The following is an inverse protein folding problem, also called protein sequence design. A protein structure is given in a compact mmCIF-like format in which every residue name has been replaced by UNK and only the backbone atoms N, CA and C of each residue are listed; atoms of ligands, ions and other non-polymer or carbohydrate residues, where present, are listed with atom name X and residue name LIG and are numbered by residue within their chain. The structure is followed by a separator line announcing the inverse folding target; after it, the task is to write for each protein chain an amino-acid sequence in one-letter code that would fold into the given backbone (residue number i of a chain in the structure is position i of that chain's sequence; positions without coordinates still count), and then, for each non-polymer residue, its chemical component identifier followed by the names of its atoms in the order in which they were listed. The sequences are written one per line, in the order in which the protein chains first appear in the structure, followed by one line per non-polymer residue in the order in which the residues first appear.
data_IF_589624208442
#
_entry.id   IF_589624208442
#
_cell.length_a   1.000
_cell.length_b   1.000
_cell.length_c   1.000
_cell.angle_alpha   90.00
_cell.angle_beta   90.00
_cell.angle_gamma   90.00
#
_symmetry.space_group_name_H-M   'P 1'
#
loop_
_entity.id
_entity.type
_entity.pdbx_description
1 polymer ?
#
# COMPACT_ATOMS: atom_id res chain seq x y z
N UNK A 1 85.30 18.05 8.83
CA UNK A 1 84.30 18.61 10.45
C UNK A 1 83.26 18.56 9.17
N UNK A 2 82.14 18.17 9.64
CA UNK A 2 80.96 18.35 9.05
C UNK A 2 79.88 18.25 10.21
N UNK A 3 79.23 19.35 10.10
CA UNK A 3 78.38 19.81 11.48
C UNK A 3 76.83 19.41 10.84
N UNK A 4 76.26 18.61 11.21
CA UNK A 4 74.88 17.96 11.19
C UNK A 4 73.90 18.91 11.82
N UNK A 5 73.03 19.88 11.34
CA UNK A 5 71.85 20.17 11.91
C UNK A 5 70.83 19.68 12.31
N UNK A 6 70.08 19.21 12.85
CA UNK A 6 68.47 18.20 13.50
C UNK A 6 67.82 19.49 13.02
N UNK A 7 66.66 19.27 12.05
CA UNK A 7 65.68 19.97 12.25
C UNK A 7 64.39 18.69 12.53
N UNK A 8 63.90 19.16 13.58
CA UNK A 8 63.02 18.72 14.07
C UNK A 8 61.51 18.71 13.55
N UNK A 9 60.74 18.36 13.36
CA UNK A 9 59.42 18.50 12.66
C UNK A 9 58.27 19.50 13.81
N UNK A 10 57.78 20.48 13.98
CA UNK A 10 56.76 20.97 14.85
C UNK A 10 55.27 19.85 14.61
N UNK A 11 55.05 20.04 15.45
CA UNK A 11 53.98 19.15 15.94
C UNK A 11 52.46 20.53 15.15
N UNK A 12 51.76 19.75 14.50
CA UNK A 12 50.57 20.53 13.98
C UNK A 12 49.80 19.94 15.24
N UNK A 13 49.10 21.38 16.00
CA UNK A 13 47.92 21.21 16.59
C UNK A 13 46.78 20.14 15.77
N UNK A 14 45.82 19.72 16.42
CA UNK A 14 44.80 19.34 15.68
C UNK A 14 43.46 20.37 15.76
N UNK A 15 43.23 20.79 14.50
CA UNK A 15 42.30 21.88 14.30
C UNK A 15 41.20 21.40 14.40
N UNK A 16 40.51 22.13 15.55
CA UNK A 16 39.41 22.36 16.48
C UNK A 16 38.14 21.84 15.41
N UNK A 17 37.15 20.64 15.39
CA UNK A 17 36.11 19.98 14.87
C UNK A 17 35.03 20.95 14.43
N UNK A 18 35.20 21.29 13.61
CA UNK A 18 33.54 22.19 12.75
C UNK A 18 32.72 21.40 13.35
N UNK A 19 31.96 22.52 14.46
CA UNK A 19 30.63 21.81 15.41
C UNK A 19 29.61 22.46 13.86
N UNK A 20 28.99 20.99 13.22
CA UNK A 20 27.68 21.06 12.69
C UNK A 20 26.99 21.99 13.24
N UNK A 21 26.06 22.71 12.60
CA UNK A 21 25.07 23.38 12.92
C UNK A 21 24.19 22.68 13.46
N UNK A 22 23.95 23.62 15.28
CA UNK A 22 22.94 22.47 15.64
C UNK A 22 21.39 22.57 14.88
N UNK A 23 20.78 21.22 14.27
CA UNK A 23 19.90 20.86 13.75
C UNK A 23 19.04 21.14 14.37
N UNK A 24 17.58 21.36 14.17
CA UNK A 24 16.69 21.89 15.20
C UNK A 24 16.32 20.66 15.44
N UNK A 25 15.63 19.75 16.64
CA UNK A 25 15.36 19.27 17.38
C UNK A 25 13.74 19.38 17.38
N UNK A 26 12.81 18.25 16.99
CA UNK A 26 11.76 18.39 17.14
C UNK A 26 11.34 17.29 17.90
N UNK A 27 9.92 17.57 18.76
CA UNK A 27 9.43 15.98 19.25
C UNK A 27 7.96 15.86 18.98
N UNK A 28 7.80 14.92 19.30
CA UNK A 28 6.22 14.12 18.99
C UNK A 28 6.34 12.97 19.74
N UNK A 29 4.74 12.15 20.72
CA UNK A 29 4.76 11.33 20.63
C UNK A 29 4.81 10.24 19.94
N UNK A 30 4.47 10.40 18.52
CA UNK A 30 4.38 9.23 17.55
C UNK A 30 4.84 9.85 16.36
N UNK A 31 5.51 9.58 15.48
CA UNK A 31 6.69 10.00 14.56
C UNK A 31 5.76 8.74 13.47
N UNK A 32 5.38 9.03 12.03
CA UNK A 32 4.63 8.19 11.17
C UNK A 32 5.95 8.25 10.00
N UNK A 33 6.26 7.77 9.40
CA UNK A 33 6.88 7.38 8.25
C UNK A 33 6.89 6.65 7.44
N UNK A 34 5.72 7.89 6.05
CA UNK A 34 5.07 7.23 4.95
C UNK A 34 3.98 7.64 5.29
N UNK A 35 3.44 8.66 4.05
CA UNK A 35 2.06 9.53 4.20
C UNK A 35 0.94 8.45 3.09
N UNK A 36 1.02 6.89 3.24
CA UNK A 36 0.04 5.73 2.24
C UNK A 36 -0.77 5.73 3.50
N UNK A 37 -1.84 4.61 2.78
CA UNK A 37 -3.11 4.36 3.39
C UNK A 37 -2.94 3.96 5.03
N UNK A 38 -1.44 3.16 5.14
CA UNK A 38 -1.72 3.02 7.03
C UNK A 38 -1.25 3.96 7.63
N UNK A 39 0.18 5.24 7.13
CA UNK A 39 0.30 6.64 7.82
C UNK A 39 -0.84 6.80 8.35
N UNK A 40 -1.48 7.49 7.12
CA UNK A 40 -2.71 8.52 7.51
C UNK A 40 -3.71 7.91 7.83
N UNK A 41 -4.21 6.76 7.93
CA UNK A 41 -5.29 6.16 8.61
C UNK A 41 -5.04 6.08 10.01
N UNK A 42 -3.75 5.96 10.27
CA UNK A 42 -2.70 5.90 11.82
C UNK A 42 -2.46 6.88 12.35
N UNK A 43 -2.96 7.77 11.39
CA UNK A 43 -2.25 9.49 12.18
C UNK A 43 -3.29 9.88 12.44
N UNK A 44 -4.94 9.97 11.61
CA UNK A 44 -6.30 10.01 11.71
C UNK A 44 -6.67 9.78 13.34
N UNK A 45 -6.52 8.36 12.82
CA UNK A 45 -6.31 7.97 14.88
C UNK A 45 -6.16 8.41 15.70
N UNK A 46 -4.64 8.07 15.60
CA UNK A 46 -4.26 8.63 17.02
C UNK A 46 -4.44 9.86 17.19
N UNK A 47 -4.20 11.30 16.05
CA UNK A 47 -4.84 12.34 16.58
C UNK A 47 -6.37 12.33 17.19
N UNK A 48 -7.05 11.53 16.45
CA UNK A 48 -8.45 11.62 17.06
C UNK A 48 -8.33 10.82 18.87
N UNK A 49 -7.87 10.10 18.86
CA UNK A 49 -7.16 9.79 20.20
C UNK A 49 -6.57 10.58 21.38
N UNK A 50 -6.34 12.09 20.80
CA UNK A 50 -5.27 13.20 21.50
C UNK A 50 -4.46 12.79 21.39
N UNK A 51 -3.77 12.16 20.83
CA UNK A 51 -2.12 11.43 20.40
C UNK A 51 -1.34 12.70 19.24
N UNK A 52 -0.33 13.18 19.92
CA UNK A 52 0.75 13.96 19.07
C UNK A 52 1.21 13.21 18.38
N UNK A 53 0.87 13.74 16.98
CA UNK A 53 1.16 12.59 15.38
C UNK A 53 1.85 13.33 14.82
N UNK A 54 3.24 13.07 13.88
CA UNK A 54 3.59 13.63 13.05
C UNK A 54 3.84 12.01 11.75
N UNK A 55 3.12 13.04 10.50
CA UNK A 55 3.17 11.94 9.46
C UNK A 55 3.73 12.62 8.53
N UNK A 56 4.93 12.12 8.07
CA UNK A 56 6.15 12.57 7.36
C UNK A 56 5.82 11.70 5.79
N UNK A 57 5.34 12.64 4.88
CA UNK A 57 5.68 12.17 3.31
C UNK A 57 6.53 12.63 2.49
N UNK A 58 7.36 12.47 1.95
CA UNK A 58 8.60 12.31 0.87
C UNK A 58 8.52 13.43 -0.39
N UNK A 59 7.40 12.95 -0.91
CA UNK A 59 6.45 13.62 -1.89
C UNK A 59 5.60 14.88 -1.69
N UNK A 60 5.34 15.68 -2.17
CA UNK A 60 4.62 16.90 -2.53
C UNK A 60 3.15 16.68 -2.15
N UNK A 61 2.83 15.65 -2.80
CA UNK A 61 1.18 15.58 -2.61
C UNK A 61 1.18 13.64 -2.66
N UNK A 62 0.19 13.36 -2.38
CA UNK A 62 -0.14 12.03 -2.89
C UNK A 62 -0.89 11.28 -4.39
N UNK A 63 -0.26 12.04 -5.12
CA UNK A 63 -0.33 11.89 -6.86
C UNK A 63 0.53 10.72 -7.10
N UNK A 64 -0.03 9.17 -7.44
CA UNK A 64 0.83 8.28 -7.71
C UNK A 64 0.07 7.40 -8.78
N UNK A 65 0.67 7.37 -10.27
CA UNK A 65 -0.42 6.65 -11.08
C UNK A 65 -0.27 5.05 -11.05
N UNK A 66 -1.25 4.34 -11.51
CA UNK A 66 -1.40 3.02 -11.47
C UNK A 66 -1.28 2.49 -9.67
N UNK A 67 -1.35 3.20 -8.98
CA UNK A 67 -1.39 2.69 -7.43
C UNK A 67 -2.90 2.89 -6.76
N UNK A 68 -2.87 1.51 -5.80
CA UNK A 68 -4.18 1.24 -5.10
C UNK A 68 -5.71 2.08 -5.57
N UNK A 69 -6.22 1.23 -6.09
CA UNK A 69 -7.63 1.36 -6.55
C UNK A 69 -8.90 1.36 -6.29
N UNK A 70 -8.89 0.19 -4.95
CA UNK A 70 -10.00 -0.24 -4.67
C UNK A 70 -9.95 0.32 -3.17
N UNK A 71 -11.32 0.53 -2.69
CA UNK A 71 -11.86 0.76 -1.26
C UNK A 71 -12.67 -0.54 -0.55
N UNK A 72 -12.63 -1.45 0.06
CA UNK A 72 -12.99 -2.30 0.12
C UNK A 72 -14.34 -1.94 0.91
N UNK A 73 -15.46 -3.00 1.02
CA UNK A 73 -16.56 -3.05 2.09
C UNK A 73 -15.92 -2.65 3.71
N UNK A 74 -14.89 -3.45 3.93
CA UNK A 74 -14.22 -2.94 5.26
C UNK A 74 -13.79 -2.04 5.40
N UNK A 75 -13.05 -1.46 4.33
CA UNK A 75 -12.83 -0.09 4.99
C UNK A 75 -13.87 1.20 5.11
N UNK A 76 -14.93 0.86 3.93
CA UNK A 76 -16.05 1.58 4.08
C UNK A 76 -16.73 1.30 5.16
N UNK A 77 -16.86 0.30 5.56
CA UNK A 77 -17.31 0.37 7.12
C UNK A 77 -16.46 1.15 8.27
N UNK A 78 -15.51 1.04 8.32
CA UNK A 78 -14.50 1.84 9.43
C UNK A 78 -15.23 3.20 8.67
N UNK A 79 -14.97 3.62 7.63
CA UNK A 79 -15.55 5.16 7.26
C UNK A 79 -16.85 5.21 7.82
N UNK A 80 -17.74 4.58 8.10
CA UNK A 80 -18.91 4.27 8.60
C UNK A 80 -18.88 4.23 10.31
N UNK A 81 -18.12 3.89 10.69
CA UNK A 81 -17.72 3.82 12.25
C UNK A 81 -16.78 5.26 12.63
N UNK A 82 -16.39 5.86 11.69
CA UNK A 82 -15.74 6.89 12.22
C UNK A 82 -17.20 8.34 11.68
N UNK A 83 -17.98 7.68 11.09
CA UNK A 83 -18.85 9.20 10.90
C UNK A 83 -18.84 10.25 9.42
N UNK A 84 -17.81 9.35 8.74
CA UNK A 84 -17.71 9.96 7.48
C UNK A 84 -17.80 9.21 6.08
N UNK A 85 -18.67 8.37 6.45
CA UNK A 85 -19.08 7.43 4.91
C UNK A 85 -19.90 8.29 4.30
N UNK A 86 -20.79 9.24 4.50
CA UNK A 86 -21.55 9.81 3.53
C UNK A 86 -21.13 11.16 2.75
N UNK A 87 -20.24 12.02 3.33
CA UNK A 87 -19.32 12.12 2.84
C UNK A 87 -17.74 11.54 2.08
N UNK A 88 -17.65 11.06 2.68
CA UNK A 88 -16.53 9.91 1.76
C UNK A 88 -17.65 9.78 0.16
N UNK A 89 -18.63 8.97 0.30
CA UNK A 89 -19.57 9.05 -0.90
C UNK A 89 -19.92 9.72 -1.87
N UNK A 90 -19.35 10.98 -1.06
CA UNK A 90 -19.37 11.98 -2.20
C UNK A 90 -18.27 12.38 -3.27
N UNK A 91 -17.03 11.58 -3.04
CA UNK A 91 -16.00 11.65 -3.74
C UNK A 91 -16.54 10.66 -4.72
N UNK A 92 -15.77 11.46 -6.35
CA UNK A 92 -16.00 10.39 -6.89
C UNK A 92 -15.72 9.44 -7.09
N UNK A 93 -16.20 8.11 -7.41
CA UNK A 93 -15.99 6.80 -7.46
C UNK A 93 -17.16 6.02 -8.99
N UNK A 94 -16.36 4.30 -8.59
CA UNK A 94 -17.33 3.45 -9.34
C UNK A 94 -17.70 2.76 -8.04
N UNK A 95 -18.93 2.00 -7.89
CA UNK A 95 -18.98 0.90 -7.46
C UNK A 95 -19.36 -0.47 -8.31
N UNK A 96 -18.34 -1.55 -7.57
CA UNK A 96 -17.81 -3.12 -8.04
C UNK A 96 -18.85 -3.84 -7.22
N UNK A 97 -19.97 -4.14 -7.47
CA UNK A 97 -20.50 -4.94 -6.43
C UNK A 97 -20.10 -6.95 -6.62
N UNK A 98 -19.60 -7.17 -7.68
CA UNK A 98 -19.18 -8.32 -7.91
C UNK A 98 -17.57 -8.38 -8.56
N UNK A 99 -16.73 -9.56 -8.89
CA UNK A 99 -15.30 -9.66 -9.04
C UNK A 99 -15.73 -10.79 -10.21
N UNK A 100 -15.10 -10.99 -11.34
CA UNK A 100 -15.29 -11.63 -12.14
C UNK A 100 -14.11 -11.60 -13.45
N UNK A 101 -14.42 -12.32 -14.33
CA UNK A 101 -13.80 -12.92 -15.19
C UNK A 101 -14.00 -13.48 -16.91
N UNK A 102 -13.28 -13.75 -17.61
CA UNK A 102 -13.54 -14.68 -18.75
C UNK A 102 -12.49 -15.66 -18.77
N UNK A 103 -12.75 -16.61 -19.26
CA UNK A 103 -11.26 -17.79 -19.08
C UNK A 103 -11.96 -18.34 -20.64
N UNK A 104 -11.24 -17.66 -21.14
CA UNK A 104 -11.72 -18.32 -23.17
C UNK A 104 -13.26 -17.74 -23.22
N UNK A 105 -13.73 -17.96 -23.66
CA UNK A 105 -15.30 -18.42 -23.79
C UNK A 105 -16.18 -18.60 -22.35
N UNK A 106 -15.74 -18.67 -20.94
CA UNK A 106 -16.13 -19.21 -20.04
C UNK A 106 -16.33 -17.64 -18.95
N UNK A 107 -17.42 -17.52 -19.18
CA UNK A 107 -17.70 -15.89 -17.74
C UNK A 107 -17.97 -16.55 -16.75
N UNK A 108 -17.42 -15.91 -15.56
CA UNK A 108 -17.51 -16.57 -14.55
C UNK A 108 -17.62 -15.39 -13.04
N UNK A 109 -18.56 -15.12 -12.10
CA UNK A 109 -18.49 -14.46 -11.29
C UNK A 109 -17.48 -14.96 -10.00
N UNK A 110 -16.71 -14.45 -9.25
CA UNK A 110 -15.93 -15.13 -8.57
C UNK A 110 -15.77 -14.82 -7.39
N UNK A 111 -16.16 -13.70 -6.95
CA UNK A 111 -16.73 -12.72 -5.78
C UNK A 111 -17.76 -11.97 -6.08
N UNK A 112 -18.61 -12.17 -4.89
CA UNK A 112 -20.25 -11.11 -4.75
C UNK A 112 -20.22 -10.49 -3.75
N UNK A 113 -20.57 -9.39 -3.50
CA UNK A 113 -19.84 -8.72 -2.39
C UNK A 113 -21.93 -7.92 -1.76
N UNK A 114 -23.38 -8.27 -2.60
CA UNK A 114 -24.24 -8.14 -2.71
C UNK A 114 -24.80 -8.69 -0.99
N UNK A 115 -24.44 -9.88 -0.86
CA UNK A 115 -24.75 -10.00 1.01
C UNK A 115 -23.82 -9.97 2.09
N UNK A 116 -23.14 -8.91 1.57
CA UNK A 116 -21.95 -8.54 3.22
C UNK A 116 -23.16 -7.99 4.33
N UNK A 117 -22.64 -8.32 5.43
CA UNK A 117 -23.79 -7.38 6.55
C UNK A 117 -22.88 -6.25 7.38
N UNK A 118 -22.60 -5.38 6.25
CA UNK A 118 -22.06 -3.81 5.97
C UNK A 118 -22.77 -3.15 5.05
N UNK A 119 -22.67 -1.71 5.43
CA UNK A 119 -23.39 -0.68 4.94
C UNK A 119 -23.13 -0.11 3.16
N UNK A 120 -22.28 -0.44 3.01
CA UNK A 120 -21.45 -0.72 1.51
C UNK A 120 -21.26 -1.77 1.41
N UNK A 121 -21.66 -2.28 0.23
CA UNK A 121 -21.95 -3.85 -0.48
C UNK A 121 -21.25 -4.28 -1.65
N UNK A 122 -20.50 -3.05 -1.85
CA UNK A 122 -19.02 -3.35 -3.38
C UNK A 122 -17.89 -2.43 -2.41
N UNK A 123 -17.04 -2.60 -3.82
CA UNK A 123 -15.63 -1.81 -3.59
C UNK A 123 -15.76 -0.64 -4.20
N UNK A 124 -15.64 0.87 -3.66
CA UNK A 124 -14.96 1.46 -4.22
C UNK A 124 -14.32 1.42 -5.06
N UNK A 125 -14.05 1.79 -6.85
CA UNK A 125 -13.00 1.88 -7.62
C UNK A 125 -12.80 3.77 -7.39
N UNK A 126 -11.70 4.00 -7.02
CA UNK A 126 -11.64 5.48 -6.68
C UNK A 126 -9.73 5.63 -7.26
N UNK A 127 -9.54 7.10 -7.27
CA UNK A 127 -7.84 6.80 -7.28
C UNK A 127 -7.65 6.86 -5.26
N UNK A 128 -6.23 6.39 -5.27
CA UNK A 128 -5.97 5.97 -4.02
C UNK A 128 -5.47 7.57 -3.38
N UNK A 129 -5.43 9.03 -4.68
CA UNK A 129 -5.11 9.96 -4.06
C UNK A 129 -5.90 10.78 -2.94
N UNK A 130 -7.60 10.74 -3.94
CA UNK A 130 -8.84 11.20 -3.42
C UNK A 130 -8.95 10.15 -1.99
N UNK A 131 -9.03 9.25 -1.49
CA UNK A 131 -9.41 8.89 -0.18
C UNK A 131 -7.97 9.31 0.98
N UNK A 132 -6.60 9.70 0.05
CA UNK A 132 -5.76 9.72 1.28
C UNK A 132 -5.93 11.40 1.50
N UNK A 133 -6.58 11.96 0.44
CA UNK A 133 -6.53 14.03 0.71
C UNK A 133 -7.89 13.74 1.89
N UNK A 134 -8.53 13.14 1.22
CA UNK A 134 -9.81 12.79 2.03
C UNK A 134 -10.08 12.52 3.41
N UNK A 135 -9.17 11.86 3.83
CA UNK A 135 -8.41 11.36 5.28
C UNK A 135 -7.75 12.66 5.99
N UNK A 136 -7.09 12.78 5.34
CA UNK A 136 -6.01 14.04 5.24
C UNK A 136 -6.51 15.31 5.82
N UNK A 137 -7.62 15.60 4.69
CA UNK A 137 -8.45 16.97 5.47
C UNK A 137 -8.78 16.62 6.60
N UNK A 138 -9.83 15.46 6.53
CA UNK A 138 -10.49 15.67 7.92
C UNK A 138 -9.82 15.11 9.53
N UNK A 139 -8.27 15.06 8.78
CA UNK A 139 -7.31 14.70 10.20
C UNK A 139 -6.77 16.39 10.55
N UNK A 140 -6.89 17.49 9.83
CA UNK A 140 -6.88 18.63 10.04
C UNK A 140 -7.76 19.30 10.76
N UNK A 141 -8.71 19.03 11.27
CA UNK A 141 -9.44 19.12 12.45
C UNK A 141 -8.85 19.07 13.39
N UNK A 142 -7.82 17.72 13.75
CA UNK A 142 -7.57 17.34 15.46
C UNK A 142 -5.88 18.76 15.51
N UNK A 143 -5.65 18.96 16.56
CA UNK A 143 -4.82 20.08 16.37
C UNK A 143 -3.61 19.17 17.15
N UNK A 144 -3.61 18.01 17.51
CA UNK A 144 -2.56 16.99 17.33
C UNK A 144 -2.11 16.03 15.69
N UNK A 145 -2.60 16.24 14.91
CA UNK A 145 -2.61 15.92 13.65
C UNK A 145 -1.42 16.52 12.87
N UNK A 146 -0.38 16.24 12.43
CA UNK A 146 0.65 16.98 11.72
C UNK A 146 1.12 16.68 10.20
N UNK A 147 0.52 16.53 9.50
CA UNK A 147 1.17 16.09 8.12
C UNK A 147 2.04 16.77 7.16
N UNK A 148 3.27 16.52 7.12
CA UNK A 148 4.58 17.27 5.99
C UNK A 148 4.80 16.71 5.19
N UNK A 149 4.11 16.55 3.61
CA UNK A 149 4.61 16.84 2.58
C UNK A 149 6.01 16.97 2.36
N UNK A 150 6.90 16.53 1.25
CA UNK A 150 8.37 16.72 1.25
C UNK A 150 9.19 16.42 2.57
N UNK A 151 8.74 15.63 3.19
CA UNK A 151 9.58 15.23 4.10
C UNK A 151 9.99 13.82 3.97
N UNK A 152 11.57 13.70 4.05
CA UNK A 152 11.89 12.01 3.82
C UNK A 152 12.43 11.67 4.85
N UNK A 153 11.78 10.48 5.14
CA UNK A 153 12.82 9.65 6.24
C UNK A 153 14.34 8.92 5.91
N UNK A 154 15.41 9.84 6.09
CA UNK A 154 16.31 9.14 5.45
C UNK A 154 17.67 8.38 6.77
N UNK A 155 16.73 8.20 8.45
CA UNK A 155 17.57 6.93 8.76
C UNK A 155 16.85 6.79 10.02
N UNK A 156 17.16 6.44 11.27
CA UNK A 156 16.66 5.98 12.50
C UNK A 156 17.87 7.46 13.51
N UNK A 157 17.13 7.98 14.85
CA UNK A 157 18.12 7.94 15.79
C UNK A 157 18.01 6.93 16.79
N UNK A 158 19.04 6.17 17.10
CA UNK A 158 18.94 5.41 18.31
C UNK A 158 20.10 5.52 19.25
N UNK A 159 19.68 5.12 20.65
CA UNK A 159 20.46 5.43 21.55
C UNK A 159 20.20 3.53 22.43
N UNK A 160 21.30 3.21 22.20
CA UNK A 160 21.44 2.07 23.23
C UNK A 160 20.72 0.78 22.95
N UNK A 161 20.65 1.02 21.44
CA UNK A 161 19.87 0.05 21.05
C UNK A 161 17.96 0.41 20.76
N UNK A 162 17.65 1.41 21.26
CA UNK A 162 16.17 1.89 21.55
C UNK A 162 16.26 3.01 20.38
N UNK A 163 14.83 3.24 19.42
CA UNK A 163 14.54 3.79 18.47
C UNK A 163 14.37 5.42 19.43
N UNK A 164 14.54 6.15 19.25
CA UNK A 164 14.18 7.58 19.68
C UNK A 164 13.63 8.59 18.66
N UNK A 165 13.57 8.24 17.37
CA UNK A 165 13.23 9.16 16.56
C UNK A 165 13.73 8.74 15.03
N UNK A 166 13.66 9.67 14.40
CA UNK A 166 14.19 9.81 13.05
C UNK A 166 14.84 11.18 12.40
N UNK A 167 15.78 10.89 11.65
CA UNK A 167 16.50 11.90 10.58
C UNK A 167 15.46 11.88 9.60
N UNK A 168 15.33 13.32 9.11
CA UNK A 168 14.67 13.40 8.00
C UNK A 168 15.20 14.85 6.99
N UNK A 169 15.10 14.25 5.52
CA UNK A 169 15.68 15.48 5.06
C UNK A 169 14.37 16.18 4.64
N UNK A 170 14.80 17.31 4.43
CA UNK A 170 13.00 18.41 4.13
C UNK A 170 13.96 19.29 3.47
N UNK A 171 13.07 20.42 2.48
CA UNK A 171 13.33 21.36 1.86
C UNK A 171 13.82 22.24 2.01
N UNK A 172 14.59 22.68 3.43
CA UNK A 172 15.28 23.43 4.02
C UNK A 172 16.68 22.82 4.84
N UNK A 173 16.12 21.45 4.78
CA UNK A 173 17.93 20.76 5.30
C UNK A 173 17.27 19.70 5.70
N UNK A 174 18.10 19.01 7.05
CA UNK A 174 18.38 17.94 7.65
C UNK A 174 17.67 18.38 8.97
N UNK A 175 16.45 17.67 9.75
CA UNK A 175 16.00 18.12 10.62
C UNK A 175 16.30 16.52 11.77
N UNK A 176 16.14 16.55 12.65
CA UNK A 176 15.96 15.48 13.75
C UNK A 176 14.61 15.92 14.34
N UNK A 177 13.64 14.55 14.22
CA UNK A 177 12.20 14.42 15.23
C UNK A 177 12.88 13.50 15.87
N UNK A 178 12.63 13.76 17.40
CA UNK A 178 12.49 12.73 18.54
C UNK A 178 10.68 12.01 18.60
N UNK A 179 10.57 11.06 18.89
CA UNK A 179 9.26 10.52 19.14
C UNK A 179 9.46 9.17 20.35
N UNK A 180 8.49 8.84 21.08
CA UNK A 180 8.51 7.75 22.05
C UNK A 180 8.21 6.52 21.46
N UNK A 181 7.70 6.47 19.87
CA UNK A 181 7.50 5.41 18.66
C UNK A 181 7.45 6.18 17.35
N UNK A 182 8.58 5.59 16.79
CA UNK A 182 8.46 5.65 15.01
C UNK A 182 7.92 4.55 14.77
N UNK A 183 6.12 4.99 13.25
CA UNK A 183 6.14 3.99 12.94
C UNK A 183 6.27 4.22 11.45
N UNK A 184 7.26 3.04 11.03
CA UNK A 184 7.07 2.60 9.18
C UNK A 184 5.91 2.46 8.75
N UNK A 185 5.86 3.12 7.97
CA UNK A 185 4.51 3.09 6.74
C UNK A 185 4.94 3.21 5.49
N UNK A 186 6.44 3.12 4.88
CA UNK A 186 6.94 3.95 3.65
C UNK A 186 7.33 3.23 2.83
N UNK A 187 6.46 1.71 2.66
CA UNK A 187 6.03 0.91 1.92
C UNK A 187 7.23 -0.37 1.75
N UNK A 188 6.94 -0.60 0.43
CA UNK A 188 7.59 -2.08 0.20
C UNK A 188 9.37 -2.08 0.15
N UNK A 189 9.70 -0.27 -0.01
CA UNK A 189 11.20 -0.24 -0.39
C UNK A 189 11.73 0.70 1.03
N UNK A 190 11.19 0.57 2.14
CA UNK A 190 11.28 0.85 3.23
C UNK A 190 12.55 1.40 3.67
N UNK A 191 12.84 2.40 4.29
CA UNK A 191 13.96 3.52 4.62
C UNK A 191 14.24 2.92 6.03
N UNK A 192 13.27 3.00 6.87
CA UNK A 192 12.87 2.50 8.27
C UNK A 192 13.05 1.13 8.32
N UNK A 193 12.59 0.26 7.97
CA UNK A 193 12.59 -1.28 7.96
C UNK A 193 13.96 -1.50 7.50
N UNK A 194 15.13 -1.22 6.66
CA UNK A 194 16.26 -1.08 6.53
C UNK A 194 17.27 -0.88 7.36
N UNK A 195 17.15 0.28 8.01
CA UNK A 195 17.88 0.93 8.78
C UNK A 195 17.36 0.42 10.21
N UNK A 196 16.68 -0.29 10.43
CA UNK A 196 16.16 -0.73 11.69
C UNK A 196 16.71 -2.46 11.70
N UNK A 197 17.87 -3.20 10.64
CA UNK A 197 18.20 -4.14 10.74
C UNK A 197 16.89 -5.44 10.63
N UNK A 198 15.42 -5.23 10.00
CA UNK A 198 14.79 -6.38 10.25
C UNK A 198 15.22 -7.04 8.97
N UNK A 199 14.72 -8.84 9.83
CA UNK A 199 14.64 -9.89 8.60
C UNK A 199 13.55 -9.73 7.42
N UNK A 200 13.48 -9.95 6.25
CA UNK A 200 12.95 -10.16 5.47
C UNK A 200 12.90 -11.40 5.33
N UNK A 201 11.76 -11.81 5.22
CA UNK A 201 11.16 -13.37 4.42
C UNK A 201 10.67 -12.99 3.33
N UNK A 202 11.49 -13.26 2.08
CA UNK A 202 10.39 -13.76 0.76
C UNK A 202 10.11 -14.24 0.60
N UNK A 203 8.66 -14.36 0.08
CA UNK A 203 8.13 -15.37 -0.44
C UNK A 203 7.76 -15.43 -2.06
N UNK A 204 8.58 -14.26 -2.56
CA UNK A 204 8.52 -14.46 -4.18
C UNK A 204 7.67 -14.17 -4.55
N UNK A 205 6.98 -13.75 -6.10
CA UNK A 205 6.42 -13.53 -6.81
C UNK A 205 6.37 -14.21 -8.43
N UNK A 206 6.31 -14.82 -9.02
CA UNK A 206 6.52 -15.29 -10.45
C UNK A 206 6.02 -14.30 -11.56
N UNK A 207 5.87 -13.68 -11.13
CA UNK A 207 4.69 -12.73 -12.20
C UNK A 207 5.05 -11.12 -12.25
N UNK A 208 4.58 -10.03 -12.71
CA UNK A 208 4.55 -8.61 -13.16
C UNK A 208 3.61 -8.23 -13.63
N UNK A 209 3.19 -7.11 -13.56
CA UNK A 209 2.77 -5.82 -14.65
C UNK A 209 2.78 -5.21 -14.56
N UNK A 210 2.39 -5.14 -16.54
CA UNK A 210 2.59 -3.74 -17.34
C UNK A 210 1.51 -3.11 -16.63
N UNK A 211 1.01 -1.70 -17.14
CA UNK A 211 0.22 -0.90 -16.28
C UNK A 211 0.11 -0.24 -17.60
N UNK A 212 -1.13 0.37 -18.66
CA UNK A 212 -1.30 1.28 -19.19
C UNK A 212 -2.62 1.55 -19.08
N UNK A 213 -2.88 3.29 -19.80
CA UNK A 213 -4.30 3.60 -19.92
C UNK A 213 -4.49 2.95 -21.54
N UNK A 214 -6.01 3.03 -21.72
CA UNK A 214 -6.35 2.88 -23.13
C UNK A 214 -8.10 3.41 -22.84
N UNK A 215 -8.31 4.01 -23.86
CA UNK A 215 -9.56 4.35 -23.97
C UNK A 215 -11.09 3.59 -24.19
N UNK A 216 -12.03 4.37 -23.44
CA UNK A 216 -13.09 3.14 -23.03
C UNK A 216 -14.37 3.71 -23.56
N UNK A 217 -15.36 2.94 -24.40
CA UNK A 217 -16.66 2.89 -25.35
C UNK A 217 -17.40 3.06 -24.42
N UNK A 218 -18.86 3.63 -24.73
CA UNK A 218 -19.89 3.14 -23.59
C UNK A 218 -20.31 1.87 -24.21
N UNK A 219 -20.39 1.49 -25.45
CA UNK A 219 -20.78 -0.35 -25.55
C UNK A 219 -19.34 -1.31 -24.98
N UNK A 220 -18.66 -0.58 -24.34
CA UNK A 220 -17.29 -2.09 -23.80
C UNK A 220 -17.96 -2.48 -22.79
N UNK A 221 -17.30 -3.73 -22.55
CA UNK A 221 -18.04 -4.06 -20.99
C UNK A 221 -18.06 -3.11 -19.94
N UNK A 222 -19.11 -3.01 -19.15
CA UNK A 222 -19.08 -2.43 -18.10
C UNK A 222 -18.33 -2.48 -16.68
N UNK A 223 -18.42 -4.30 -16.71
CA UNK A 223 -17.54 -3.99 -15.54
C UNK A 223 -16.56 -4.92 -15.67
N UNK A 224 -15.25 -4.27 -14.46
CA UNK A 224 -13.89 -4.71 -14.36
C UNK A 224 -13.66 -6.22 -14.78
N UNK A 225 -13.17 -6.21 -15.44
CA UNK A 225 -12.92 -8.02 -16.13
C UNK A 225 -11.47 -8.27 -15.82
N UNK A 226 -11.34 -9.43 -15.42
CA UNK A 226 -10.02 -10.66 -15.72
C UNK A 226 -10.65 -11.08 -16.83
N UNK A 227 -9.38 -10.95 -18.25
CA UNK A 227 -9.38 -12.09 -18.65
C UNK A 227 -8.82 -12.84 -19.20
N UNK A 228 -8.06 -13.96 -19.67
CA UNK A 228 -7.20 -14.55 -19.87
C UNK A 228 -7.78 -15.91 -21.04
N UNK A 229 -6.65 -15.17 -22.12
CA UNK A 229 -7.01 -16.35 -23.20
C UNK A 229 -5.75 -16.05 -24.52
N UNK A 230 -5.42 -17.02 -25.23
CA UNK A 230 -4.28 -17.13 -26.25
C UNK A 230 -3.34 -16.91 -25.41
N UNK A 231 -2.71 -17.42 -23.97
CA UNK A 231 -1.49 -17.39 -23.15
C UNK A 231 -1.78 -15.98 -22.72
N UNK A 232 -2.46 -14.64 -22.51
CA UNK A 232 -2.33 -13.59 -22.16
C UNK A 232 -3.34 -13.53 -20.77
N UNK A 233 -3.02 -12.78 -20.07
CA UNK A 233 -3.89 -12.50 -18.55
C UNK A 233 -3.70 -11.19 -18.67
N UNK A 234 -5.31 -10.35 -18.86
CA UNK A 234 -5.31 -8.91 -18.73
C UNK A 234 -6.39 -8.86 -18.00
N UNK A 235 -5.85 -7.51 -16.86
CA UNK A 235 -7.03 -6.88 -16.02
C UNK A 235 -7.47 -5.55 -16.64
N UNK A 236 -8.59 -5.03 -16.78
CA UNK A 236 -9.28 -4.05 -17.42
C UNK A 236 -9.75 -3.64 -15.72
N UNK A 237 -9.64 -2.57 -15.77
CA UNK A 237 -10.55 -1.31 -14.07
C UNK A 237 -11.14 -0.35 -15.11
N UNK A 238 -12.47 -0.69 -14.86
CA UNK A 238 -13.31 0.87 -15.51
C UNK A 238 -13.29 2.08 -15.04
N UNK A 239 -12.60 2.96 -15.31
CA UNK A 239 -12.32 4.51 -15.26
C UNK A 239 -13.27 5.40 -15.58
N UNK A 240 -14.48 4.64 -16.19
CA UNK A 240 -15.00 6.17 -16.51
C UNK A 240 -15.00 6.25 -18.17
N UNK A 241 -14.30 6.76 -18.82
CA UNK A 241 -13.69 7.15 -20.24
C UNK A 241 -12.48 6.37 -20.66
N UNK A 242 -11.73 5.94 -19.55
CA UNK A 242 -10.56 4.70 -19.95
C UNK A 242 -10.68 3.76 -19.37
N UNK A 243 -9.87 2.69 -19.58
CA UNK A 243 -9.43 1.38 -18.61
C UNK A 243 -8.14 1.64 -18.31
N UNK A 244 -8.23 1.50 -16.98
CA UNK A 244 -6.72 1.29 -16.58
C UNK A 244 -6.58 -0.71 -16.13
N UNK A 245 -5.70 -0.61 -17.26
CA UNK A 245 -5.25 -1.96 -18.18
C UNK A 245 -3.98 -2.45 -17.21
N UNK A 246 -4.08 -3.77 -16.79
CA UNK A 246 -2.73 -4.42 -16.60
C UNK A 246 -2.54 -5.63 -17.04
N UNK A 247 -1.66 -5.76 -18.15
CA UNK A 247 -1.09 -7.27 -18.67
C UNK A 247 -0.14 -8.14 -17.71
N UNK A 248 -0.35 -9.36 -17.41
CA UNK A 248 0.31 -10.22 -16.32
C UNK A 248 1.13 -10.39 -17.82
N UNK A 249 2.77 -10.38 -16.90
CA UNK A 249 3.58 -11.40 -17.55
C UNK A 249 4.74 -11.76 -16.49
N UNK A 250 5.49 -13.13 -17.07
CA UNK A 250 6.37 -13.80 -16.49
C UNK A 250 7.29 -12.60 -15.59
N UNK A 251 7.92 -13.06 -14.45
CA UNK A 251 8.96 -12.20 -13.53
C UNK A 251 9.56 -11.64 -14.82
N UNK A 252 10.47 -10.61 -15.02
CA UNK A 252 11.97 -10.31 -15.67
C UNK A 252 10.84 -10.31 -16.91
N UNK A 253 10.33 -10.73 -17.36
CA UNK A 253 9.85 -10.80 -18.93
C UNK A 253 9.70 -9.12 -19.47
N UNK A 254 9.76 -8.16 -18.71
CA UNK A 254 9.57 -6.60 -19.63
C UNK A 254 10.54 -6.39 -20.80
N UNK A 255 11.91 -6.62 -20.70
CA UNK A 255 13.10 -6.46 -21.33
C UNK A 255 12.64 -7.00 -22.81
N UNK A 256 11.96 -8.33 -22.82
CA UNK A 256 11.82 -9.44 -23.52
C UNK A 256 10.55 -9.22 -24.28
N UNK A 257 9.14 -8.27 -23.66
CA UNK A 257 8.58 -7.80 -24.33
C UNK A 257 8.82 -7.04 -25.23
N UNK A 258 9.53 -6.05 -24.71
CA UNK A 258 10.03 -4.58 -25.29
C UNK A 258 10.68 -4.83 -26.57
N UNK A 259 11.62 -6.12 -26.93
CA UNK A 259 12.41 -6.36 -27.78
C UNK A 259 11.59 -6.65 -28.72
N UNK A 260 10.37 -7.71 -28.33
CA UNK A 260 9.76 -7.70 -29.31
C UNK A 260 8.58 -6.84 -30.31
N UNK A 261 9.00 -5.63 -29.64
CA UNK A 261 8.42 -4.33 -29.84
C UNK A 261 6.57 -4.02 -29.67
N UNK A 262 6.61 -2.59 -29.98
CA UNK A 262 4.83 -2.26 -29.59
C UNK A 262 3.58 -2.77 -30.79
N UNK A 263 4.42 -3.23 -32.44
CA UNK A 263 3.23 -4.19 -32.74
C UNK A 263 2.87 -5.31 -32.06
N UNK A 264 3.89 -5.66 -31.78
CA UNK A 264 3.86 -6.89 -30.91
C UNK A 264 2.95 -7.52 -29.15
N UNK A 265 3.06 -6.02 -28.56
CA UNK A 265 2.26 -5.88 -27.36
C UNK A 265 0.69 -5.74 -27.71
N UNK A 266 0.62 -4.57 -28.62
CA UNK A 266 -0.53 -4.39 -29.48
C UNK A 266 -1.09 -5.47 -29.86
N UNK A 267 -0.44 -6.43 -30.16
CA UNK A 267 -1.56 -7.67 -30.96
C UNK A 267 -1.56 -8.20 -29.77
N UNK A 268 -0.59 -9.03 -28.77
CA UNK A 268 -1.58 -9.58 -27.60
C UNK A 268 -2.45 -8.68 -26.78
N UNK A 269 -2.69 -7.64 -26.86
CA UNK A 269 -3.64 -6.88 -26.35
C UNK A 269 -5.23 -7.58 -27.01
N UNK A 270 -5.00 -7.21 -28.43
CA UNK A 270 -6.28 -7.78 -29.38
C UNK A 270 -6.55 -8.82 -29.04
N UNK A 271 -5.49 -9.84 -28.94
CA UNK A 271 -6.18 -11.67 -28.87
C UNK A 271 -6.19 -11.77 -27.30
N UNK A 272 -6.11 -11.40 -26.51
CA UNK A 272 -7.19 -11.39 -25.25
C UNK A 272 -8.46 -10.44 -25.32
N UNK A 273 -8.61 -9.75 -25.80
CA UNK A 273 -9.47 -8.20 -26.01
C UNK A 273 -9.53 -8.14 -27.13
N UNK A 274 -10.28 -8.15 -27.75
CA UNK A 274 -10.36 -8.04 -29.34
C UNK A 274 -11.39 -6.62 -29.75
N UNK A 275 -12.37 -6.56 -28.66
CA UNK A 275 -12.79 -5.52 -28.69
C UNK A 275 -12.97 -4.12 -28.25
N UNK A 276 -11.16 -4.14 -27.89
CA UNK A 276 -9.97 -2.95 -27.55
C UNK A 276 -10.03 -2.41 -29.22
N UNK A 277 -9.61 -3.60 -30.33
CA UNK A 277 -9.61 -2.39 -31.78
C UNK A 277 -8.63 -1.70 -31.82
N UNK A 278 -8.97 -1.22 -33.03
CA UNK A 278 -7.76 0.47 -33.02
C UNK A 278 -7.09 0.85 -32.00
N UNK A 279 -8.13 1.40 -30.89
CA UNK A 279 -7.39 1.91 -29.56
C UNK A 279 -6.17 1.10 -28.98
N UNK A 280 -5.83 -0.05 -28.94
CA UNK A 280 -4.47 -0.55 -28.59
C UNK A 280 -3.02 0.35 -29.33
N UNK A 281 -3.63 1.28 -30.63
CA UNK A 281 -2.63 1.96 -31.31
C UNK A 281 -2.40 3.50 -30.46
N UNK A 282 -3.22 3.96 -29.50
CA UNK A 282 -3.11 4.53 -28.38
C UNK A 282 -1.83 4.68 -27.74
N UNK A 283 -1.48 3.81 -27.44
CA UNK A 283 -0.16 3.25 -26.80
C UNK A 283 0.97 3.28 -28.08
N UNK A 284 1.55 4.72 -27.97
CA UNK A 284 2.88 5.04 -28.97
C UNK A 284 4.19 4.96 -28.43
N UNK A 285 4.57 4.81 -27.01
CA UNK A 285 5.47 4.63 -26.13
C UNK A 285 5.62 3.98 -25.03
N UNK A 286 6.48 3.06 -25.15
CA UNK A 286 6.92 2.42 -23.87
C UNK A 286 7.00 3.04 -22.76
N UNK A 287 7.00 4.46 -22.28
CA UNK A 287 6.65 5.30 -21.74
C UNK A 287 5.23 5.65 -21.07
N UNK A 288 4.37 5.32 -21.86
CA UNK A 288 3.17 4.74 -21.14
C UNK A 288 2.90 3.14 -20.76
N UNK A 289 3.76 2.57 -20.69
CA UNK A 289 3.50 1.81 -20.06
C UNK A 289 4.49 1.28 -18.75
N UNK A 290 3.91 1.30 -17.84
CA UNK A 290 4.82 0.90 -16.32
C UNK A 290 4.60 -0.24 -15.90
N UNK A 291 6.16 -0.50 -15.13
CA UNK A 291 6.22 -1.99 -14.80
C UNK A 291 6.08 -1.71 -13.35
N UNK A 292 5.37 -2.91 -13.35
CA UNK A 292 4.64 -3.04 -11.43
C UNK A 292 5.35 -4.18 -11.17
N UNK A 293 7.10 -4.39 -10.68
CA UNK A 293 7.41 -5.83 -10.36
C UNK A 293 6.50 -5.79 -9.00
N UNK A 294 6.02 -7.10 -9.16
CA UNK A 294 5.38 -7.70 -7.56
C UNK A 294 6.05 -8.20 -6.83
N UNK A 295 5.91 -8.10 -5.50
CA UNK A 295 6.72 -8.70 -4.59
C UNK A 295 5.86 -8.74 -3.55
N UNK A 296 6.18 -10.07 -3.05
CA UNK A 296 5.40 -10.59 -1.55
C UNK A 296 6.65 -11.11 -0.92
N UNK A 297 6.47 -10.63 0.20
CA UNK A 297 7.36 -10.61 1.42
C UNK A 297 7.41 -9.91 3.04
N UNK A 298 7.21 -10.32 3.67
CA UNK A 298 7.27 -9.81 5.55
C UNK A 298 8.18 -10.11 6.26
N UNK A 299 7.94 -9.29 7.04
CA UNK A 299 8.79 -9.20 7.98
C UNK A 299 8.72 -10.73 9.21
N UNK A 300 10.02 -10.92 9.45
CA UNK A 300 9.95 -11.98 10.84
C UNK A 300 9.43 -11.28 12.23
N UNK A 301 9.87 -10.80 12.95
CA UNK A 301 9.12 -9.79 13.35
C UNK A 301 8.87 -8.12 13.40
N UNK A 302 7.57 -7.59 13.21
CA UNK A 302 7.33 -6.54 12.82
C UNK A 302 8.30 -5.04 13.87
N UNK A 303 8.67 -5.33 14.98
CA UNK A 303 8.71 -4.07 15.82
C UNK A 303 10.01 -4.63 16.85
N UNK A 304 10.03 -3.39 17.32
CA UNK A 304 11.67 -3.43 18.08
C UNK A 304 11.73 -2.50 19.08
N UNK A 305 11.90 -2.51 20.15
CA UNK A 305 12.06 -1.24 21.08
C UNK A 305 11.94 0.17 20.76
N UNK A 306 10.60 1.04 20.76
CA UNK A 306 10.66 1.97 20.23
C UNK A 306 10.43 2.04 18.50
N UNK A 307 10.13 1.07 17.62
CA UNK A 307 9.56 0.78 16.63
C UNK A 307 8.85 -0.14 16.08
N UNK A 308 7.82 0.23 15.45
CA UNK A 308 6.74 -1.00 14.37
C UNK A 308 6.93 -0.45 13.19
N UNK A 309 6.74 -1.59 12.36
CA UNK A 309 6.48 -1.58 10.93
C UNK A 309 4.98 -1.97 10.74
N UNK A 310 4.09 -1.14 9.74
CA UNK A 310 3.21 -1.89 9.66
C UNK A 310 2.68 -1.58 7.99
N UNK A 311 1.71 -2.25 7.75
CA UNK A 311 1.33 -2.32 5.78
C UNK A 311 2.80 -2.57 4.73
N UNK A 312 3.21 -2.35 3.47
CA UNK A 312 3.66 -2.65 2.91
C UNK A 312 4.97 -2.58 3.54
N UNK A 313 5.67 -2.19 4.12
CA UNK A 313 7.10 -2.16 5.08
C UNK A 313 6.74 -3.38 6.12
N UNK A 314 5.82 -3.62 6.42
CA UNK A 314 6.04 -4.99 7.40
C UNK A 314 5.69 -6.78 6.22
N UNK A 315 4.51 -6.23 5.33
CA UNK A 315 4.58 -7.30 4.88
C UNK A 315 3.65 -6.90 3.09
N UNK A 316 4.75 -6.49 2.20
CA UNK A 316 4.82 -6.05 0.70
C UNK A 316 3.52 -7.39 0.64
N UNK A 317 2.65 -6.97 -0.49
CA UNK A 317 1.78 -8.48 -1.53
C UNK A 317 1.56 -7.83 -2.40
N UNK A 318 0.81 -8.69 -3.10
CA UNK A 318 0.66 -8.42 -4.85
C UNK A 318 -0.78 -7.68 -5.18
N UNK A 319 -0.76 -6.93 -5.95
CA UNK A 319 -1.91 -5.99 -6.21
C UNK A 319 -2.97 -6.93 -6.48
N UNK A 320 -3.38 -8.49 -6.75
CA UNK A 320 -4.06 -8.95 -7.52
C UNK A 320 -5.28 -8.96 -6.13
N UNK A 321 -6.84 -8.49 -6.08
CA UNK A 321 -8.25 -8.86 -5.44
C UNK A 321 -7.68 -7.49 -4.96
N UNK A 322 -6.77 -6.74 -4.90
CA UNK A 322 -6.67 -5.00 -4.53
C UNK A 322 -6.76 -4.99 -2.92
N UNK A 323 -6.57 -5.97 -2.16
CA UNK A 323 -6.40 -6.17 -0.84
C UNK A 323 -5.10 -5.10 -0.15
N UNK A 324 -4.09 -4.64 -0.65
CA UNK A 324 -2.82 -4.34 -0.06
C UNK A 324 -3.43 -2.87 0.55
N UNK A 325 -4.21 -2.45 -0.14
CA UNK A 325 -4.71 -1.05 0.75
C UNK A 325 -5.60 -1.05 1.82
N UNK A 326 -6.27 -2.14 2.22
CA UNK A 326 -7.13 -2.12 3.11
C UNK A 326 -6.70 -3.04 3.80
N UNK A 327 -5.80 -4.01 3.80
CA UNK A 327 -5.16 -4.71 5.10
C UNK A 327 -3.82 -3.59 5.39
N UNK A 328 -3.17 -2.79 4.98
CA UNK A 328 -2.57 -1.45 5.47
C UNK A 328 -3.42 -0.54 6.43
N UNK A 329 -4.30 -0.54 5.90
CA UNK A 329 -5.88 0.50 6.88
C UNK A 329 -5.93 -0.47 7.90
N UNK A 330 -6.32 -1.87 7.94
CA UNK A 330 -6.68 -3.09 8.75
C UNK A 330 -5.32 -2.66 10.20
N UNK A 331 -4.44 -2.69 9.79
CA UNK A 331 -3.19 -2.46 10.41
C UNK A 331 -2.64 -1.78 11.68
N UNK A 332 -3.19 -0.17 10.38
CA UNK A 332 -3.55 1.22 11.26
C UNK A 332 -4.45 0.90 12.58
N UNK A 333 -5.71 0.46 12.12
CA UNK A 333 -6.59 0.48 13.20
C UNK A 333 -6.30 -0.40 13.85
N UNK A 334 -5.53 -1.55 14.15
CA UNK A 334 -5.34 -2.45 15.00
C UNK A 334 -4.27 -1.73 16.04
N UNK A 335 -3.27 -1.27 14.74
CA UNK A 335 -2.12 0.12 15.93
C UNK A 335 -2.74 0.86 16.80
N UNK A 336 -3.82 1.71 16.63
CA UNK A 336 -4.12 2.79 17.08
C UNK A 336 -5.34 2.19 18.23
N UNK A 337 -6.36 0.79 18.32
CA UNK A 337 -7.07 0.26 18.97
C UNK A 337 -6.00 0.07 20.24
N UNK A 338 -4.62 -0.60 20.07
CA UNK A 338 -3.94 -1.23 21.10
C UNK A 338 -2.83 -0.54 21.60
N UNK A 339 -2.46 0.33 20.66
CA UNK A 339 -0.94 1.51 21.18
C UNK A 339 -2.29 2.97 21.65
N UNK A 340 -3.01 3.66 21.32
CA UNK A 340 -3.51 4.84 21.55
C UNK A 340 -3.49 5.23 22.99
N UNK A 341 -4.08 4.47 23.84
CA UNK A 341 -3.99 4.81 25.51
C UNK A 341 -2.35 5.08 25.82
N UNK A 342 -1.90 3.66 25.64
CA UNK A 342 -0.49 3.68 26.10
C UNK A 342 0.73 4.79 25.29
N UNK A 343 0.54 5.21 24.12
CA UNK A 343 1.30 6.53 23.64
C UNK A 343 0.65 7.56 24.41
N UNK A 344 -0.55 8.20 24.73
CA UNK A 344 -0.81 9.06 25.84
C UNK A 344 -0.24 9.11 26.94
N UNK A 345 -0.32 7.94 27.74
CA UNK A 345 0.52 7.61 28.89
C UNK A 345 1.71 7.33 28.97
N UNK A 346 2.33 7.77 27.46
CA UNK A 346 4.22 7.35 27.06
C UNK A 346 4.46 6.07 28.28
N UNK A 347 3.73 5.02 27.70
CA UNK A 347 4.32 3.88 28.48
C UNK A 347 3.71 2.79 27.30
N UNK A 348 4.20 2.77 26.43
CA UNK A 348 4.36 2.09 24.85
C UNK A 348 5.30 0.94 25.50
N UNK A 349 5.22 -0.67 25.84
CA UNK A 349 6.21 -1.62 25.75
C UNK A 349 5.83 -2.59 24.25
N UNK A 350 7.37 -3.07 24.28
CA UNK A 350 7.85 -4.50 23.43
C UNK A 350 5.97 -5.14 23.14
N UNK A 351 5.93 -5.46 24.37
CA UNK A 351 4.83 -6.33 24.46
C UNK A 351 3.59 -5.68 23.96
N UNK A 352 3.00 -4.85 23.84
CA UNK A 352 1.88 -4.27 23.30
C UNK A 352 2.60 -4.65 21.95
N UNK A 353 3.68 -3.67 21.01
CA UNK A 353 3.89 -4.04 19.84
C UNK A 353 3.86 -5.12 19.44
N UNK A 354 4.34 -6.52 20.13
CA UNK A 354 4.08 -7.44 19.83
C UNK A 354 2.36 -8.22 19.71
N UNK A 355 1.52 -7.19 20.29
CA UNK A 355 0.23 -7.71 20.15
C UNK A 355 -0.46 -7.24 18.63
N UNK A 356 -0.08 -6.10 17.76
CA UNK A 356 -0.43 -5.46 16.82
C UNK A 356 0.38 -6.81 15.61
N UNK A 357 1.62 -7.04 15.71
CA UNK A 357 1.81 -8.20 15.06
C UNK A 357 0.96 -9.52 15.20
N UNK A 358 1.21 -10.08 15.82
CA UNK A 358 -0.08 -11.27 16.55
C UNK A 358 -1.39 -10.94 16.49
N UNK A 359 -2.00 -9.75 16.28
CA UNK A 359 -3.29 -9.58 15.72
C UNK A 359 -3.69 -9.73 14.18
N UNK A 360 -2.90 -9.02 13.79
CA UNK A 360 -2.39 -8.91 11.98
C UNK A 360 -1.77 -9.49 10.93
N UNK A 361 -0.50 -10.75 11.60
CA UNK A 361 0.06 -11.99 11.15
C UNK A 361 -1.13 -13.07 10.70
N UNK A 362 -1.65 -13.28 11.11
CA UNK A 362 -2.24 -14.34 10.62
C UNK A 362 -3.38 -14.02 9.24
N UNK A 363 -3.80 -12.57 9.01
CA UNK A 363 -4.60 -12.54 8.44
C UNK A 363 -4.13 -12.23 6.95
N UNK A 364 -2.97 -11.51 7.13
CA UNK A 364 -1.83 -11.27 6.07
C UNK A 364 -1.18 -12.86 5.51
N UNK A 365 -0.86 -13.07 6.49
CA UNK A 365 -0.05 -14.81 6.02
C UNK A 365 -1.14 -15.57 4.76
N UNK A 366 -2.62 -15.44 5.24
CA UNK A 366 -3.41 -16.29 4.30
C UNK A 366 -3.32 -15.72 3.15
N UNK A 367 -3.83 -14.24 2.92
CA UNK A 367 -3.66 -13.61 2.00
C UNK A 367 -2.40 -14.08 1.20
N UNK A 368 -1.50 -13.69 1.25
CA UNK A 368 -0.07 -13.97 1.06
C UNK A 368 0.10 -15.76 0.71
N UNK A 369 -0.28 -16.50 1.47
CA UNK A 369 -0.39 -17.81 0.78
C UNK A 369 -1.32 -17.96 -0.55
N UNK A 370 -2.80 -17.14 -0.21
CA UNK A 370 -3.71 -17.05 -1.36
C UNK A 370 -3.10 -17.10 -2.80
N UNK A 371 -2.42 -15.87 -3.00
CA UNK A 371 -2.28 -14.69 -3.79
C UNK A 371 -0.63 -15.75 -4.47
N UNK A 372 -0.01 -16.41 -3.59
CA UNK A 372 1.46 -16.85 -4.19
C UNK A 372 0.89 -18.33 -4.86
N UNK A 373 0.10 -18.90 -4.95
CA UNK A 373 -0.73 -19.88 -5.31
C UNK A 373 -1.39 -19.68 -6.20
N UNK A 374 -2.33 -18.50 -6.34
CA UNK A 374 -2.92 -18.33 -7.29
C UNK A 374 -1.47 -17.64 -8.86
N UNK A 375 -0.63 -16.97 -8.33
CA UNK A 375 0.30 -16.70 -9.63
C UNK A 375 0.67 -18.05 -10.00
N UNK A 376 1.34 -18.75 -9.15
CA UNK A 376 1.57 -20.13 -9.68
C UNK A 376 0.89 -20.94 -10.40
N UNK A 377 -0.54 -20.68 -10.19
CA UNK A 377 -1.34 -21.43 -11.34
C UNK A 377 -1.16 -20.46 -12.70
N UNK A 378 -1.25 -19.47 -12.37
CA UNK A 378 -1.23 -18.20 -13.37
C UNK A 378 0.39 -18.92 -14.58
N UNK A 379 1.11 -19.24 -14.02
CA UNK A 379 1.95 -19.56 -14.95
C UNK A 379 1.64 -21.33 -15.79
N UNK A 380 0.42 -21.85 -15.31
CA UNK A 380 -0.08 -22.48 -16.52
C UNK A 380 -0.67 -22.10 -17.60
N UNK A 381 -0.80 -21.13 -17.84
CA UNK A 381 -1.44 -20.18 -18.73
C UNK A 381 -1.06 -19.07 -19.42
N UNK A 382 0.35 -18.67 -19.12
CA UNK A 382 0.68 -17.73 -19.19
C UNK A 382 2.02 -18.38 -20.24
N UNK A 383 1.43 -17.68 -21.69
CA UNK A 383 2.49 -18.04 -23.30
C UNK A 383 2.08 -19.40 -23.79
N UNK A 384 0.69 -19.36 -23.46
CA UNK A 384 0.58 -20.64 -24.48
C UNK A 384 -0.45 -20.14 -25.62
N UNK A 385 -0.43 -19.89 -26.74
CA UNK A 385 -0.68 -19.36 -27.89
C UNK A 385 -2.50 -19.85 -28.22
N UNK A 386 -2.68 -21.20 -27.63
CA UNK A 386 -4.01 -21.45 -27.77
C UNK A 386 -5.03 -20.99 -26.93
N UNK A 387 -5.92 -20.85 -27.71
CA UNK A 387 -7.22 -20.50 -26.57
C UNK A 387 -7.64 -21.32 -25.50
N UNK A 388 -7.99 -20.48 -24.62
CA UNK A 388 -7.91 -20.29 -23.26
C UNK A 388 -8.95 -21.56 -22.89
N UNK A 389 -9.11 -22.52 -22.71
CA UNK A 389 -10.09 -23.74 -21.88
C UNK A 389 -10.55 -23.72 -20.71
N UNK A 390 -11.60 -23.28 -20.56
CA UNK A 390 -11.44 -23.45 -18.52
C UNK A 390 -11.59 -24.42 -18.35
N UNK A 391 -10.27 -24.88 -16.94
CA UNK A 391 -10.48 -26.42 -16.75
C UNK A 391 -11.72 -26.41 -15.81
N UNK A 392 -12.26 -28.06 -16.46
CA UNK A 392 -13.38 -28.30 -15.45
C UNK A 392 -13.42 -28.25 -14.11
N UNK A 393 -12.54 -28.43 -13.93
CA UNK A 393 -12.52 -27.97 -12.06
C UNK A 393 -12.79 -27.12 -12.12
N UNK A 394 -12.17 -25.80 -12.07
CA UNK A 394 -12.72 -24.20 -12.23
C UNK A 394 -14.42 -24.23 -12.74
N UNK A 395 -14.76 -24.74 -13.66
CA UNK A 395 -16.38 -24.94 -13.66
C UNK A 395 -17.11 -25.76 -12.95
N UNK A 396 -16.57 -26.86 -12.38
CA UNK A 396 -17.10 -27.24 -11.18
C UNK A 396 -17.15 -26.70 -9.69
N UNK A 397 -15.96 -25.97 -9.56
CA UNK A 397 -15.74 -24.91 -8.59
C UNK A 397 -16.83 -23.80 -8.33
N UNK A 398 -16.71 -22.93 -9.58
CA UNK A 398 -17.55 -21.54 -9.79
C UNK A 398 -19.45 -22.11 -9.79
N UNK A 399 -19.77 -24.00 -9.79
CA UNK A 399 -21.03 -24.10 -9.52
C UNK A 399 -21.51 -24.11 -8.34
N UNK A 400 -20.54 -24.44 -6.88
CA UNK A 400 -20.64 -24.56 -5.77
C UNK A 400 -21.88 -23.74 -5.12
N UNK A 401 -23.16 -23.81 -4.41
CA UNK A 401 -23.77 -22.80 -4.02
C UNK A 401 -23.25 -22.11 -2.49
N UNK A 402 -23.43 -21.26 -3.14
CA UNK A 402 -22.80 -20.04 -1.96
C UNK A 402 -20.79 -19.60 -2.06
N UNK A 403 -20.16 -20.46 -3.08
CA UNK A 403 -18.98 -19.98 -2.82
C UNK A 403 -18.96 -19.01 -3.56
N UNK A 404 -19.35 -17.86 -4.11
CA UNK A 404 -18.87 -16.90 -4.53
C UNK A 404 -19.32 -15.87 -3.36
N UNK A 405 -20.29 -15.82 -2.15
CA UNK A 405 -20.53 -15.54 -1.00
C UNK A 405 -19.66 -15.27 0.10
N UNK A 406 -18.59 -16.56 -0.01
CA UNK A 406 -17.69 -16.78 0.59
C UNK A 406 -16.82 -16.22 0.48
N UNK A 407 -16.34 -16.32 -1.25
CA UNK A 407 -15.18 -15.38 -1.73
C UNK A 407 -15.38 -14.34 -1.05
N UNK A 408 -16.57 -13.35 -1.70
CA UNK A 408 -16.75 -12.46 -1.27
C UNK A 408 -16.68 -11.56 -0.25
N UNK A 409 -17.00 -12.91 0.99
CA UNK A 409 -16.62 -11.92 2.42
C UNK A 409 -15.16 -11.98 2.22
N UNK A 410 -14.28 -12.78 2.19
CA UNK A 410 -12.68 -12.89 2.02
C UNK A 410 -12.09 -11.73 1.16
N UNK A 411 -12.85 -11.37 0.21
CA UNK A 411 -12.20 -10.30 -0.06
C UNK A 411 -12.45 -8.90 0.25
N UNK A 412 -14.09 -8.83 0.59
CA UNK A 412 -14.32 -7.59 0.74
C UNK A 412 -14.14 -7.05 2.13
N UNK A 413 -14.45 -7.94 3.24
CA UNK A 413 -13.94 -7.78 4.76
C UNK A 413 -12.65 -8.00 5.05
N UNK A 414 -12.30 -8.95 3.94
CA UNK A 414 -10.87 -9.84 5.00
C UNK A 414 -10.99 -11.03 5.82
N UNK A 415 -9.87 -11.60 6.46
CA UNK A 415 -10.04 -12.20 7.15
C UNK A 415 -9.72 -11.40 8.85
N UNK A 416 -10.25 -11.65 9.83
CA UNK A 416 -10.19 -11.37 10.85
C UNK A 416 -10.25 -9.47 10.68
N UNK A 417 -11.08 -8.74 9.98
CA UNK A 417 -12.15 -7.77 10.16
C UNK A 417 -11.38 -6.84 11.25
N UNK A 418 -10.79 -5.29 11.22
CA UNK A 418 -10.72 -4.70 12.66
C UNK A 418 -11.80 -3.58 12.88
N UNK A 419 -12.51 -3.09 13.57
CA UNK A 419 -13.53 -2.13 13.92
C UNK A 419 -12.61 -0.92 14.90
N UNK A 420 -13.46 0.05 14.95
CA UNK A 420 -12.46 1.00 15.83
C UNK A 420 -13.29 1.13 16.97
N UNK A 421 -11.96 0.44 17.82
CA UNK A 421 -12.41 1.13 19.70
C UNK A 421 -11.24 1.91 20.16
N UNK A 422 -10.24 2.32 19.36
CA UNK A 422 -9.57 3.58 19.55
C UNK A 422 -10.49 4.58 20.00
N UNK A 423 -9.95 5.33 21.26
CA UNK A 423 -10.81 5.97 21.81
C UNK A 423 -10.80 7.39 21.33
N UNK A 424 -11.65 8.44 21.26
CA UNK A 424 -12.15 9.75 21.28
C UNK A 424 -12.18 10.72 22.11
N UNK A 425 -11.27 11.34 21.68
CA UNK A 425 -10.66 12.85 22.17
C UNK A 425 -12.34 13.33 22.83
N UNK A 426 -12.57 13.53 23.84
CA UNK A 426 -13.59 14.65 23.83
C UNK A 426 -13.39 15.93 22.73
N UNK A 427 -13.80 16.66 22.21
CA UNK A 427 -13.13 17.69 21.90
C UNK A 427 -13.71 18.77 22.68
N UNK A 428 -12.69 19.51 23.20
CA UNK A 428 -13.15 20.83 23.92
C UNK A 428 -14.44 21.40 23.24
N UNK A 429 -15.17 21.69 23.32
CA UNK A 429 -16.19 22.53 22.51
C UNK A 429 -16.13 23.55 22.63
N UNK A 430 -15.87 24.25 20.88
CA UNK A 430 -15.15 25.56 21.62
C UNK A 430 -16.58 26.52 21.82
N UNK A 431 -17.03 27.11 22.17
CA UNK A 431 -17.94 27.98 23.37
C UNK A 431 -17.58 29.22 22.33
N UNK A 432 -18.41 29.30 20.96
CA UNK A 432 -18.67 30.73 19.78
C UNK A 432 -19.62 30.85 20.86
N UNK A 433 -19.63 32.07 21.94
CA UNK A 433 -20.48 33.02 22.05
C UNK A 433 -20.30 33.81 21.04
#
# INVERSE_FOLDING_TARGET
MVVLTSNSPLASSPMPSERRPMQAREATTCCIAGGGPAGVMLGYLLARAGVSVIVLEKHKDFFRDFRGDTIHPSTLELMYELGLLEDFLKVPHQELRSIGGLFGDFAFTGADFSHLPVKCRFIALMPQWDFLNFLAEHGKSFKTFDLRVEHEVVGLLQEDGVVKGVRVKASAGEIEIEADLVVACDGRHSTVRESGNFEVMDIGAPVDVLWFRISRKADDPYQSLGRIDHGEMLILINRGDYFQAGLIIRKGAFDAVKSAGLPAFRNSLLQVAPFLGERTEEIKDWDQVKLLSIQINRLRTWYRTGLLCIGDAAHAMSPAGGVGINLAIQDAVATANILAQALREKCVTDALLAQVQERREFPVRVIQSFQARAHNASLNFLGRPEKAKAPWQLRAFMRIPGLKRILGRGIGLGIRPEHIYSPMEKAAVRDTM
#
